data_IF_120239903368
#
_entry.id   IF_120239903368
#
_cell.length_a   1.000
_cell.length_b   1.000
_cell.length_c   1.000
_cell.angle_alpha   90.00
_cell.angle_beta   90.00
_cell.angle_gamma   90.00
#
_symmetry.space_group_name_H-M   'P 1'
#
loop_
_entity.id
_entity.type
_entity.pdbx_description
1 polymer ?
#
# COMPACT_ATOMS: atom_id res chain seq x y z
N UNK A 1 -14.57 -14.81 11.36
CA UNK A 1 -15.33 -13.58 10.51
C UNK A 1 -14.13 -13.11 9.36
N UNK A 2 -15.02 -13.04 8.29
CA UNK A 2 -14.49 -12.35 7.31
C UNK A 2 -13.35 -11.21 7.12
N UNK A 3 -12.20 -11.64 6.02
CA UNK A 3 -11.54 -10.49 5.95
C UNK A 3 -10.40 -10.33 4.47
N UNK A 4 -10.51 -9.19 5.03
CA UNK A 4 -9.77 -9.08 3.40
C UNK A 4 -7.99 -9.07 3.53
N UNK A 5 -7.65 -9.39 2.88
CA UNK A 5 -6.04 -9.42 2.41
C UNK A 5 -5.65 -8.70 1.23
N UNK A 6 -4.55 -7.84 1.48
CA UNK A 6 -4.23 -7.09 -0.04
C UNK A 6 -2.94 -7.05 0.30
N UNK A 7 -2.21 -7.71 -0.80
CA UNK A 7 -0.53 -7.95 -1.53
C UNK A 7 -0.09 -6.60 -2.48
N UNK A 8 0.26 -5.95 -1.46
CA UNK A 8 1.14 -4.71 -2.64
C UNK A 8 2.03 -4.95 -3.69
N UNK A 9 2.51 -6.17 -3.45
CA UNK A 9 3.58 -6.94 -4.51
C UNK A 9 2.77 -7.39 -5.59
N UNK A 10 1.74 -7.83 -5.67
CA UNK A 10 1.19 -8.25 -6.78
C UNK A 10 0.04 -7.38 -7.66
N UNK A 11 -0.37 -6.33 -6.56
CA UNK A 11 -1.08 -4.96 -6.95
C UNK A 11 0.22 -4.33 -8.29
N UNK A 12 -0.77 -4.36 -9.30
CA UNK A 12 -0.19 -4.07 -10.97
C UNK A 12 -0.74 -2.45 -11.19
N UNK A 13 -1.75 -2.06 -10.44
CA UNK A 13 -2.53 -0.47 -10.95
C UNK A 13 -3.39 -0.83 -12.00
N UNK A 14 -4.10 -1.82 -12.34
CA UNK A 14 -4.40 -2.49 -13.21
C UNK A 14 -6.31 -1.59 -13.28
N UNK A 15 -6.71 -1.07 -11.83
CA UNK A 15 -7.83 -0.61 -11.95
C UNK A 15 -9.46 -1.41 -12.37
N UNK A 16 -9.17 -2.42 -12.76
CA UNK A 16 -10.20 -3.83 -12.72
C UNK A 16 -10.50 -4.00 -11.40
N UNK A 17 -10.11 -4.71 -10.69
CA UNK A 17 -11.36 -4.44 -9.03
C UNK A 17 -11.69 -3.00 -9.21
N UNK A 18 -11.27 -1.47 -9.25
CA UNK A 18 -12.20 -1.05 -9.11
C UNK A 18 -13.69 -0.51 -10.29
N UNK A 19 -13.08 -1.06 -11.48
CA UNK A 19 -14.47 -1.28 -12.50
C UNK A 19 -15.47 -1.86 -11.87
N UNK A 20 -14.88 -2.87 -11.80
CA UNK A 20 -15.86 -4.31 -11.27
C UNK A 20 -16.54 -4.10 -9.98
N UNK A 21 -16.13 -3.19 -9.32
CA UNK A 21 -17.23 -2.80 -7.80
C UNK A 21 -17.94 -1.72 -8.13
N UNK A 22 -17.68 -0.77 -9.30
CA UNK A 22 -18.23 0.20 -10.04
C UNK A 22 -19.50 -0.32 -11.07
N UNK A 23 -19.16 -1.51 -11.36
CA UNK A 23 -20.47 -1.96 -12.50
C UNK A 23 -21.04 -2.91 -12.04
N UNK A 24 -20.79 -3.42 -10.71
CA UNK A 24 -21.63 -4.54 -9.56
C UNK A 24 -22.38 -3.13 -9.17
N UNK A 25 -22.36 -2.45 -8.82
CA UNK A 25 -23.13 -1.28 -7.84
C UNK A 25 -23.87 -0.17 -8.53
N UNK A 26 -23.37 0.62 -9.67
CA UNK A 26 -24.24 1.43 -10.86
C UNK A 26 -25.56 0.92 -11.29
N UNK A 27 -26.33 1.66 -10.79
CA UNK A 27 -27.71 1.02 -11.70
C UNK A 27 -28.28 -0.23 -10.92
N UNK A 28 -27.35 -0.74 -9.92
CA UNK A 28 -27.85 -1.82 -9.00
C UNK A 28 -28.58 -1.86 -7.71
N UNK A 29 -29.73 -2.07 -7.21
CA UNK A 29 -30.15 -1.92 -5.69
C UNK A 29 -30.07 -3.36 -5.19
N UNK A 30 -29.16 -3.10 -4.12
CA UNK A 30 -28.64 -4.82 -3.44
C UNK A 30 -29.18 -4.45 -2.01
N UNK A 31 -30.85 -4.44 -1.75
CA UNK A 31 -31.71 -4.55 -0.65
C UNK A 31 -30.91 -5.61 0.38
N UNK A 32 -31.00 -5.68 1.68
CA UNK A 32 -31.00 -3.98 2.23
C UNK A 32 -29.51 -3.50 2.68
N UNK A 33 -28.78 -4.51 1.54
CA UNK A 33 -27.35 -3.66 1.82
C UNK A 33 -26.38 -2.70 1.21
N UNK A 34 -27.39 -2.12 -0.26
CA UNK A 34 -27.14 -0.79 -0.51
C UNK A 34 -28.31 -0.95 -1.61
N UNK A 35 -28.56 0.76 -2.09
CA UNK A 35 -28.50 1.83 -3.00
C UNK A 35 -27.61 1.55 -4.32
N UNK A 36 -28.04 1.82 -5.28
CA UNK A 36 -27.37 1.86 -6.90
C UNK A 36 -26.29 3.37 -6.20
N UNK A 37 -24.72 2.86 -6.75
CA UNK A 37 -24.35 4.47 -7.09
C UNK A 37 -24.48 5.28 -7.91
N UNK A 38 -23.98 6.78 -7.33
CA UNK A 38 -24.11 7.34 -8.68
C UNK A 38 -23.12 6.54 -10.20
N UNK A 39 -23.60 7.13 -11.09
CA UNK A 39 -22.89 6.65 -12.67
C UNK A 39 -21.41 7.43 -12.44
N UNK A 40 -20.63 8.30 -11.49
CA UNK A 40 -19.78 9.25 -11.88
C UNK A 40 -19.22 9.23 -10.61
N UNK A 41 -18.12 9.59 -10.20
CA UNK A 41 -17.55 9.46 -8.49
C UNK A 41 -17.94 7.88 -7.78
N UNK A 42 -17.31 8.44 -6.63
CA UNK A 42 -17.97 7.69 -5.55
C UNK A 42 -17.82 6.51 -5.38
N UNK A 43 -16.49 5.99 -6.07
CA UNK A 43 -15.39 4.61 -5.89
C UNK A 43 -15.30 4.17 -4.49
N UNK A 44 -16.10 3.28 -4.39
CA UNK A 44 -16.03 2.46 -2.74
C UNK A 44 -15.06 1.39 -3.22
N UNK A 45 -14.57 1.42 -3.74
CA UNK A 45 -12.58 0.83 -3.66
C UNK A 45 -12.44 1.29 -4.92
N UNK A 46 -11.08 2.22 -4.05
CA UNK A 46 -10.51 2.69 -5.64
C UNK A 46 -9.00 2.57 -5.20
N UNK A 47 -8.29 2.46 -6.18
CA UNK A 47 -6.81 2.35 -6.44
C UNK A 47 -6.01 3.52 -6.14
N UNK A 48 -5.55 3.47 -4.87
CA UNK A 48 -4.51 5.00 -5.13
C UNK A 48 -3.07 4.21 -5.31
N UNK A 49 -2.87 5.51 -5.92
CA UNK A 49 -1.22 5.42 -6.94
C UNK A 49 -0.32 6.27 -6.11
N UNK A 50 0.65 6.16 -5.77
CA UNK A 50 1.53 6.09 -4.74
C UNK A 50 2.94 6.46 -5.83
N UNK A 51 3.00 7.74 -6.74
CA UNK A 51 4.14 8.04 -7.34
C UNK A 51 5.45 8.29 -6.00
N UNK A 52 6.74 7.99 -6.08
CA UNK A 52 8.00 8.17 -4.97
C UNK A 52 9.53 8.16 -6.00
N UNK A 53 10.37 8.89 -5.18
CA UNK A 53 11.48 9.53 -5.89
C UNK A 53 11.82 10.37 -6.28
N UNK A 54 12.49 10.81 -7.27
CA UNK A 54 12.52 11.92 -8.34
C UNK A 54 13.33 11.15 -9.77
N UNK A 55 13.23 12.25 -10.45
CA UNK A 55 13.90 11.50 -12.07
C UNK A 55 15.78 11.00 -12.16
N UNK A 56 16.25 10.69 -12.33
CA UNK A 56 15.48 9.37 -13.18
C UNK A 56 15.32 7.99 -12.11
N UNK A 57 14.80 8.02 -10.58
CA UNK A 57 14.59 7.02 -10.18
C UNK A 57 13.51 7.18 -9.60
N UNK A 58 12.58 7.00 -10.49
CA UNK A 58 11.26 6.81 -9.82
C UNK A 58 10.42 5.47 -9.65
N UNK A 59 9.92 5.00 -8.75
CA UNK A 59 8.83 4.27 -8.10
C UNK A 59 7.34 4.37 -7.84
N UNK A 60 6.84 3.84 -8.72
CA UNK A 60 5.04 4.02 -8.69
C UNK A 60 4.59 2.47 -7.53
N UNK A 61 3.89 3.08 -6.82
CA UNK A 61 3.24 1.76 -5.78
C UNK A 61 1.55 1.98 -6.34
N UNK A 62 1.13 0.76 -6.25
CA UNK A 62 -0.70 1.10 -6.41
C UNK A 62 -1.44 0.07 -4.76
N UNK A 63 -2.13 0.57 -5.00
CA UNK A 63 -2.98 -0.46 -3.83
C UNK A 63 -4.73 -0.24 -3.63
N UNK A 64 -5.25 -1.27 -3.81
CA UNK A 64 -6.69 -1.02 -3.27
C UNK A 64 -6.80 -0.62 -1.92
N UNK A 65 -7.93 0.57 -1.64
CA UNK A 65 -8.11 1.18 -0.60
C UNK A 65 -10.05 1.51 -0.87
N UNK A 66 -10.45 0.98 0.22
CA UNK A 66 -12.08 0.37 0.67
C UNK A 66 -12.19 0.69 1.82
N UNK A 67 -13.76 0.62 2.23
CA UNK A 67 -14.15 0.29 3.24
C UNK A 67 -13.34 -0.74 4.60
N UNK A 68 -12.45 -0.49 5.51
CA UNK A 68 -12.10 -1.41 6.26
C UNK A 68 -13.07 -2.75 7.13
N UNK A 69 -14.17 -2.18 7.20
CA UNK A 69 -15.05 -2.99 7.91
C UNK A 69 -14.60 -3.36 9.64
N UNK A 70 -13.81 -1.97 10.32
CA UNK A 70 -13.20 -2.15 11.33
C UNK A 70 -14.12 -2.57 12.32
N UNK A 71 -13.59 -3.85 13.02
CA UNK A 71 -14.19 -4.54 14.18
C UNK A 71 -14.64 -3.15 15.50
N UNK A 72 -14.32 -2.41 15.76
CA UNK A 72 -14.55 -1.13 16.79
C UNK A 72 -14.70 0.44 15.69
N UNK A 73 -15.78 0.08 14.68
CA UNK A 73 -16.06 0.84 13.77
C UNK A 73 -16.58 2.10 14.55
N UNK A 74 -15.78 3.18 14.07
CA UNK A 74 -16.48 5.09 14.51
C UNK A 74 -17.74 5.35 14.12
N UNK A 75 -18.09 4.82 12.86
CA UNK A 75 -19.39 5.11 12.36
C UNK A 75 -20.53 4.69 12.74
N UNK A 76 -20.24 3.53 13.55
CA UNK A 76 -21.82 2.55 13.94
C UNK A 76 -22.47 3.67 15.26
N UNK A 77 -21.51 4.03 16.42
CA UNK A 77 -22.07 4.79 17.39
C UNK A 77 -22.49 6.17 16.53
N UNK A 78 -21.68 7.03 16.02
CA UNK A 78 -21.86 8.04 15.46
C UNK A 78 -23.43 8.10 14.32
N UNK A 79 -23.90 7.25 14.21
CA UNK A 79 -25.18 6.22 13.48
C UNK A 79 -26.50 7.06 14.44
N UNK A 80 -27.00 7.92 14.50
CA UNK A 80 -28.57 8.17 15.59
C UNK A 80 -29.34 7.41 14.85
N UNK A 81 -29.39 6.92 13.78
CA UNK A 81 -30.82 5.91 13.24
C UNK A 81 -30.44 4.76 13.47
N UNK A 82 -29.63 4.57 13.85
CA UNK A 82 -29.23 3.09 13.88
C UNK A 82 -29.07 2.34 12.81
N UNK A 83 -28.32 3.22 11.59
CA UNK A 83 -28.88 2.43 10.05
C UNK A 83 -27.30 1.54 9.64
N UNK A 84 -26.40 1.78 10.44
CA UNK A 84 -24.77 1.49 10.51
C UNK A 84 -24.60 0.20 11.33
N UNK A 85 -24.62 -0.84 10.65
CA UNK A 85 -24.28 -2.45 12.03
C UNK A 85 -23.55 -2.78 11.81
N UNK A 86 -22.59 -3.62 12.16
CA UNK A 86 -22.04 -4.72 11.78
C UNK A 86 -22.47 -6.35 12.04
N UNK A 87 -22.23 -7.03 10.95
CA UNK A 87 -22.43 -8.52 10.86
C UNK A 87 -22.01 -9.52 11.47
N UNK A 88 -22.56 -10.50 11.24
CA UNK A 88 -21.87 -11.77 12.30
C UNK A 88 -20.46 -11.96 11.28
N UNK A 89 -20.55 -12.03 10.03
CA UNK A 89 -19.30 -12.27 9.17
C UNK A 89 -18.01 -10.94 9.55
N UNK A 90 -18.01 -10.31 10.26
CA UNK A 90 -17.46 -8.85 9.97
C UNK A 90 -17.43 -7.91 9.44
N UNK A 91 -18.54 -7.77 8.28
CA UNK A 91 -18.92 -6.44 7.27
C UNK A 91 -19.59 -5.59 8.31
N UNK A 92 -19.26 -4.71 8.10
CA UNK A 92 -19.97 -3.25 8.37
C UNK A 92 -20.59 -3.20 7.44
N UNK A 93 -22.22 -2.35 7.49
CA UNK A 93 -23.46 -2.14 6.29
C UNK A 93 -23.65 -0.85 6.78
N UNK A 94 -24.34 -0.10 6.10
CA UNK A 94 -25.46 0.98 5.98
C UNK A 94 -26.62 0.32 5.61
N UNK A 95 -27.47 0.12 6.18
CA UNK A 95 -28.58 0.01 5.49
C UNK A 95 -29.44 1.40 5.05
N UNK A 96 -29.74 1.23 3.70
CA UNK A 96 -30.21 2.42 2.69
C UNK A 96 -31.49 2.83 3.49
N UNK A 97 -32.65 1.58 3.57
CA UNK A 97 -33.53 2.03 4.53
C UNK A 97 -34.19 2.78 5.82
N UNK A 98 -32.97 2.86 6.49
CA UNK A 98 -32.61 3.51 7.58
C UNK A 98 -32.16 4.72 7.80
N UNK A 99 -31.07 5.03 6.68
CA UNK A 99 -30.14 5.98 6.88
C UNK A 99 -31.26 7.35 6.25
N UNK A 100 -30.71 8.11 6.86
CA UNK A 100 -31.58 9.83 7.10
C UNK A 100 -30.66 10.49 6.71
N UNK A 101 -29.39 10.34 5.83
CA UNK A 101 -28.54 11.50 5.56
C UNK A 101 -28.44 12.23 6.33
N UNK A 102 -28.24 12.21 7.71
CA UNK A 102 -27.48 13.07 8.54
C UNK A 102 -25.67 13.85 8.67
N UNK A 103 -25.14 12.75 7.87
CA UNK A 103 -23.76 12.57 7.26
C UNK A 103 -22.95 12.58 8.67
N UNK A 104 -23.69 12.06 9.65
CA UNK A 104 -22.01 11.83 10.71
C UNK A 104 -21.02 10.94 10.41
N UNK A 105 -21.48 10.15 10.18
CA UNK A 105 -20.66 8.73 9.71
C UNK A 105 -19.65 9.51 8.84
N UNK A 106 -19.69 10.19 7.78
CA UNK A 106 -18.62 10.47 6.91
C UNK A 106 -17.23 11.37 7.79
N UNK A 107 -17.86 11.87 8.91
CA UNK A 107 -16.73 12.59 9.43
C UNK A 107 -16.02 11.77 10.85
N UNK A 108 -16.76 11.06 11.32
CA UNK A 108 -16.39 9.89 12.18
C UNK A 108 -15.74 8.55 11.61
N UNK A 109 -15.76 8.40 9.88
CA UNK A 109 -14.46 7.56 9.10
C UNK A 109 -13.12 7.90 9.81
N UNK A 110 -12.19 7.61 9.96
CA UNK A 110 -11.10 8.08 10.22
C UNK A 110 -10.01 8.09 8.77
N UNK A 111 -11.06 6.86 7.80
CA UNK A 111 -10.39 6.81 6.53
C UNK A 111 -10.79 6.97 5.25
N UNK A 112 -12.10 8.36 5.80
CA UNK A 112 -12.28 8.86 4.64
C UNK A 112 -13.39 8.27 3.34
N UNK A 113 -13.79 6.89 3.78
CA UNK A 113 -14.72 5.74 2.97
C UNK A 113 -15.86 5.84 2.56
N UNK A 114 -16.38 6.77 3.11
CA UNK A 114 -18.00 6.54 3.34
C UNK A 114 -18.49 8.06 2.37
N UNK A 115 -19.18 7.43 1.91
CA UNK A 115 -19.76 8.88 0.44
C UNK A 115 -21.25 9.25 0.94
N UNK A 116 -21.11 10.29 0.61
CA UNK A 116 -22.79 11.14 0.56
C UNK A 116 -23.43 10.92 -1.28
N UNK A 117 -24.74 10.27 -1.29
CA UNK A 117 -25.12 10.28 -2.15
C UNK A 117 -26.21 10.95 -2.57
N UNK A 118 -25.90 12.48 -3.32
CA UNK A 118 -26.87 13.83 -2.82
C UNK A 118 -28.14 13.53 -3.12
N UNK A 119 -28.71 12.73 -4.61
CA UNK A 119 -29.81 12.10 -5.20
C UNK A 119 -30.64 11.32 -4.29
N UNK A 120 -29.92 10.56 -3.38
CA UNK A 120 -30.90 9.20 -2.53
C UNK A 120 -30.68 9.95 -1.08
N UNK A 121 -30.34 11.29 -0.85
CA UNK A 121 -30.30 11.62 0.50
C UNK A 121 -29.41 10.54 1.26
N UNK A 122 -28.68 9.47 0.91
CA UNK A 122 -28.11 8.83 2.24
C UNK A 122 -26.75 8.46 2.28
N UNK A 123 -26.33 8.17 3.21
CA UNK A 123 -24.43 7.64 2.87
C UNK A 123 -24.15 5.96 2.36
N UNK A 124 -23.52 5.82 1.81
CA UNK A 124 -22.94 4.87 0.68
C UNK A 124 -21.52 3.99 0.79
N UNK A 125 -21.24 3.45 0.77
CA UNK A 125 -20.04 2.53 1.33
C UNK A 125 -19.63 1.28 0.90
N UNK A 126 -18.72 0.50 0.66
CA UNK A 126 -18.14 -0.66 -0.02
C UNK A 126 -19.11 -1.27 1.14
N UNK A 127 -19.23 -2.10 0.79
CA UNK A 127 -20.74 -3.14 1.63
C UNK A 127 -19.34 -5.14 1.67
N UNK A 128 -18.65 -5.11 1.56
CA UNK A 128 -17.95 -6.04 0.90
C UNK A 128 -18.44 -7.06 -0.14
N UNK A 129 -19.50 -6.56 -0.52
CA UNK A 129 -20.66 -7.61 -1.72
C UNK A 129 -21.71 -8.51 -0.72
N UNK A 130 -22.22 -7.79 0.28
CA UNK A 130 -22.67 -8.71 1.34
C UNK A 130 -24.19 -9.89 0.78
N UNK A 131 -24.38 -9.31 -0.57
CA UNK A 131 -25.47 -10.10 -1.60
C UNK A 131 -25.41 -11.09 -2.16
N UNK A 132 -23.43 -11.16 -2.42
CA UNK A 132 -22.71 -12.33 -3.22
C UNK A 132 -22.52 -13.13 -2.23
N UNK A 133 -21.51 -12.33 -0.95
CA UNK A 133 -21.08 -13.41 0.12
C UNK A 133 -22.45 -14.18 0.76
N UNK A 134 -23.97 -13.95 0.88
CA UNK A 134 -24.97 -14.83 1.42
C UNK A 134 -24.98 -15.82 0.20
N UNK A 135 -24.42 -15.77 -0.90
CA UNK A 135 -24.68 -16.71 -1.91
C UNK A 135 -23.87 -17.52 -1.78
N UNK A 136 -22.88 -17.30 -1.08
CA UNK A 136 -21.61 -17.97 -1.05
C UNK A 136 -20.52 -17.79 -1.95
N UNK A 137 -20.90 -16.72 -2.43
CA UNK A 137 -20.01 -15.99 -4.03
C UNK A 137 -18.69 -15.43 -2.79
N UNK A 138 -17.89 -14.87 -3.79
CA UNK A 138 -16.46 -13.87 -3.42
C UNK A 138 -16.88 -12.20 -3.74
N UNK A 139 -16.20 -11.57 -3.22
CA UNK A 139 -16.74 -9.73 -3.72
C UNK A 139 -16.42 -9.68 -4.92
N UNK A 140 -16.99 -9.03 -5.64
CA UNK A 140 -16.43 -8.60 -7.14
C UNK A 140 -14.94 -8.44 -7.31
N UNK A 141 -14.44 -7.27 -6.48
CA UNK A 141 -13.30 -6.88 -6.48
C UNK A 141 -11.85 -7.82 -6.49
N UNK A 142 -12.28 -8.92 -5.55
CA UNK A 142 -11.60 -10.44 -5.25
C UNK A 142 -11.53 -11.21 -6.73
N UNK A 143 -12.93 -11.41 -7.14
CA UNK A 143 -13.04 -12.49 -8.29
C UNK A 143 -12.62 -11.97 -9.31
N UNK A 144 -12.46 -9.88 -9.79
CA UNK A 144 -11.93 -9.82 -11.24
C UNK A 144 -10.39 -9.27 -10.58
N UNK A 145 -9.87 -9.74 -9.69
CA UNK A 145 -8.00 -9.26 -9.58
C UNK A 145 -7.31 -10.36 -10.40
N UNK A 146 -7.31 -9.86 -11.62
CA UNK A 146 -6.27 -11.24 -12.12
C UNK A 146 -4.74 -11.42 -12.18
N UNK A 147 -4.43 -10.61 -10.52
CA UNK A 147 -3.32 -11.14 -9.73
C UNK A 147 -2.88 -11.64 -8.64
N UNK A 148 -4.63 -12.09 -8.10
CA UNK A 148 -4.78 -12.21 -7.49
C UNK A 148 -4.49 -11.57 -5.71
N UNK A 149 -4.61 -10.36 -6.24
CA UNK A 149 -3.53 -9.32 -4.92
C UNK A 149 -4.64 -9.44 -3.86
N UNK A 150 -5.85 -9.07 -4.19
CA UNK A 150 -6.82 -9.07 -3.12
C UNK A 150 -7.59 -10.38 -2.72
N UNK A 151 -7.40 -11.02 -1.26
CA UNK A 151 -8.13 -11.82 -0.91
C UNK A 151 -9.16 -11.78 0.17
N UNK A 152 -10.10 -12.96 0.22
CA UNK A 152 -11.36 -12.41 1.00
C UNK A 152 -11.57 -14.04 1.36
N UNK A 153 -11.46 -14.22 3.14
CA UNK A 153 -12.17 -15.47 3.18
C UNK A 153 -12.41 -15.27 4.90
N UNK A 154 -12.56 -16.35 5.48
CA UNK A 154 -12.59 -16.54 7.11
C UNK A 154 -11.28 -16.03 7.68
N UNK A 155 -10.64 -15.88 8.58
CA UNK A 155 -9.52 -15.59 8.92
C UNK A 155 -9.34 -16.88 9.51
N UNK A 156 -9.62 -17.58 10.09
CA UNK A 156 -9.03 -19.14 10.26
C UNK A 156 -8.42 -19.66 8.65
N UNK A 157 -8.96 -19.60 7.51
CA UNK A 157 -8.41 -19.97 6.40
C UNK A 157 -6.87 -19.10 6.01
N UNK A 158 -7.19 -17.94 6.53
CA UNK A 158 -5.72 -17.36 6.07
C UNK A 158 -4.70 -16.92 7.17
N UNK A 159 -4.76 -17.79 8.20
CA UNK A 159 -3.92 -17.28 9.77
C UNK A 159 -2.81 -16.59 9.57
N UNK A 160 -2.30 -17.71 8.80
CA UNK A 160 -0.51 -17.45 8.14
C UNK A 160 -0.44 -16.09 7.45
N UNK A 161 -1.22 -15.50 6.47
CA UNK A 161 -0.90 -14.49 5.67
C UNK A 161 -1.36 -13.19 6.84
N UNK A 162 -2.38 -13.39 7.37
CA UNK A 162 -2.98 -12.66 8.27
C UNK A 162 -1.27 -12.29 9.60
N UNK A 163 -0.73 -13.35 10.15
CA UNK A 163 0.53 -13.08 10.61
C UNK A 163 1.82 -12.14 10.22
N UNK A 164 1.88 -12.14 8.52
CA UNK A 164 2.44 -11.23 8.26
C UNK A 164 1.63 -9.82 7.70
N UNK A 165 0.50 -10.16 7.42
CA UNK A 165 -0.32 -8.76 7.15
C UNK A 165 -0.22 -7.60 8.50
N UNK A 166 -0.06 -6.21 7.99
CA UNK A 166 -0.39 -5.32 8.64
C UNK A 166 -1.48 -4.23 8.23
N UNK A 167 -1.92 -3.58 9.10
CA UNK A 167 -3.05 -2.42 8.75
C UNK A 167 -1.89 -1.57 7.94
N UNK A 168 -2.99 -0.82 7.28
CA UNK A 168 -2.23 -0.21 6.17
C UNK A 168 -1.85 1.38 6.90
N UNK A 169 -2.70 1.73 8.01
CA UNK A 169 -2.54 2.93 8.73
C UNK A 169 -2.40 2.17 10.44
N UNK A 170 -0.80 2.50 10.88
CA UNK A 170 -1.23 1.53 12.19
C UNK A 170 -1.24 2.41 13.78
N UNK A 171 -1.09 3.93 13.00
CA UNK A 171 -2.31 4.72 14.11
C UNK A 171 -3.35 4.55 13.99
N UNK A 172 -3.96 3.89 13.29
CA UNK A 172 -5.82 3.51 13.72
C UNK A 172 -5.80 2.39 13.93
N UNK A 173 -4.90 1.63 14.51
CA UNK A 173 -5.14 0.02 14.77
C UNK A 173 -6.16 -0.15 16.06
N UNK A 174 -6.08 0.82 16.47
CA UNK A 174 -7.38 0.38 17.76
C UNK A 174 -9.09 0.73 17.40
N UNK A 175 -9.21 0.75 15.96
CA UNK A 175 -10.59 0.78 15.48
C UNK A 175 -9.88 -0.92 14.35
N UNK A 176 -9.52 -1.75 14.61
CA UNK A 176 -9.43 -2.90 14.51
C UNK A 176 -9.74 -3.38 12.87
N UNK A 177 -9.35 -2.64 12.23
CA UNK A 177 -9.35 -3.04 10.84
C UNK A 177 -9.41 -4.39 10.55
N UNK A 178 -10.26 -4.52 9.15
CA UNK A 178 -10.26 -5.91 8.87
C UNK A 178 -9.92 -5.84 7.39
N UNK A 179 -9.18 -5.51 7.05
CA UNK A 179 -8.65 -5.09 5.53
C UNK A 179 -7.04 -4.83 5.97
N UNK A 180 -6.11 -5.91 5.55
CA UNK A 180 -4.98 -5.79 5.88
C UNK A 180 -3.99 -5.93 4.53
N UNK A 181 -2.69 -5.34 5.06
CA UNK A 181 -2.13 -5.10 3.66
C UNK A 181 -0.32 -6.39 3.95
N UNK A 182 -0.58 -6.84 3.10
CA UNK A 182 1.36 -7.75 2.85
C UNK A 182 1.78 -6.75 1.99
N UNK A 183 3.38 -6.65 2.26
CA UNK A 183 4.66 -6.13 1.65
C UNK A 183 4.37 -4.62 1.61
N UNK A 184 3.77 -4.03 2.80
CA UNK A 184 3.83 -2.83 3.17
C UNK A 184 5.11 -1.76 3.11
N UNK A 185 6.33 -2.04 2.99
CA UNK A 185 7.48 -1.82 2.78
C UNK A 185 8.10 -1.47 1.65
N UNK A 186 6.66 -1.57 0.46
CA UNK A 186 6.64 -1.35 -0.93
C UNK A 186 6.84 0.23 -0.45
N UNK A 187 5.91 0.50 0.10
CA UNK A 187 5.16 2.14 0.57
C UNK A 187 5.94 2.48 1.45
N UNK A 188 7.52 2.05 2.16
CA UNK A 188 8.33 3.08 2.71
C UNK A 188 9.16 3.37 1.87
N UNK A 189 10.29 4.37 2.34
CA UNK A 189 11.42 5.24 1.41
C UNK A 189 12.10 4.14 1.39
N UNK A 190 13.04 4.56 -0.01
CA UNK A 190 13.87 4.03 -0.17
C UNK A 190 14.98 4.98 -0.57
N UNK A 191 16.61 4.54 -0.71
CA UNK A 191 17.16 4.63 -0.77
C UNK A 191 18.05 4.00 -2.16
N UNK A 192 18.97 5.30 -3.25
CA UNK A 192 19.24 4.53 -4.40
C UNK A 192 20.63 5.91 -4.60
N UNK A 193 21.54 5.06 -5.60
CA UNK A 193 22.37 6.12 -6.55
C UNK A 193 23.03 5.07 -7.48
N UNK A 194 24.01 5.79 -8.43
CA UNK A 194 24.56 4.96 -9.71
C UNK A 194 25.96 5.40 -9.27
N UNK A 195 26.59 4.26 -9.53
CA UNK A 195 28.52 4.15 -9.32
C UNK A 195 29.21 4.19 -10.43
N UNK A 196 29.57 4.88 -11.28
CA UNK A 196 30.30 4.98 -11.95
C UNK A 196 31.89 5.42 -11.95
N UNK A 197 33.30 5.08 -13.00
CA UNK A 197 34.24 5.46 -13.21
C UNK A 197 34.29 6.55 -14.15
N UNK A 198 34.65 7.67 -13.40
CA UNK A 198 34.68 8.99 -14.57
C UNK A 198 35.79 9.34 -15.56
N UNK A 199 36.76 8.27 -15.54
CA UNK A 199 38.44 7.91 -16.42
C UNK A 199 37.94 7.42 -17.24
N UNK A 200 37.04 5.68 -17.13
CA UNK A 200 36.85 5.25 -18.16
C UNK A 200 35.41 5.90 -18.94
N UNK A 201 34.70 6.39 -18.17
CA UNK A 201 33.18 6.55 -18.65
C UNK A 201 32.27 5.28 -18.73
N UNK A 202 32.74 4.51 -17.72
CA UNK A 202 31.69 3.61 -17.45
C UNK A 202 30.96 3.64 -16.23
N UNK A 203 30.10 2.35 -16.15
CA UNK A 203 29.34 2.04 -14.95
C UNK A 203 30.43 1.09 -13.98
N UNK A 204 30.29 0.76 -12.92
CA UNK A 204 30.74 0.13 -12.42
C UNK A 204 29.52 -1.03 -11.31
N UNK A 205 29.63 -2.14 -12.13
CA UNK A 205 29.23 -3.52 -11.75
C UNK A 205 29.35 -4.08 -10.66
N UNK A 206 28.34 -4.78 -10.09
CA UNK A 206 29.08 -5.63 -8.85
C UNK A 206 29.94 -5.06 -7.49
N UNK A 207 30.06 -3.52 -7.83
CA UNK A 207 30.09 -2.90 -6.39
C UNK A 207 29.87 -2.84 -5.37
N UNK A 208 30.13 -3.85 -4.24
CA UNK A 208 29.41 -3.91 -2.85
C UNK A 208 29.15 -2.80 -2.16
N UNK A 209 27.45 -2.26 -1.53
CA UNK A 209 27.21 -1.42 -1.15
C UNK A 209 26.73 -1.78 0.04
N UNK A 210 27.10 -1.54 0.74
CA UNK A 210 26.50 -1.88 2.41
C UNK A 210 25.77 -0.50 3.19
N UNK A 211 24.68 -0.29 3.14
CA UNK A 211 23.99 0.39 4.31
C UNK A 211 23.97 0.01 6.01
N UNK A 212 23.89 1.18 6.47
CA UNK A 212 24.48 0.95 8.12
C UNK A 212 23.43 2.24 8.63
N UNK A 213 22.07 1.19 9.10
CA UNK A 213 21.13 2.57 10.05
C UNK A 213 22.61 2.95 11.57
N UNK A 214 22.26 4.73 11.72
CA UNK A 214 23.49 5.10 12.58
C UNK A 214 23.25 4.72 13.79
N UNK A 215 21.52 5.12 14.24
CA UNK A 215 20.88 4.59 15.39
C UNK A 215 21.18 3.73 15.90
N UNK A 216 20.54 2.45 15.13
CA UNK A 216 20.63 0.73 15.09
C UNK A 216 21.70 0.11 15.10
N UNK A 217 22.61 0.47 14.56
CA UNK A 217 23.60 -0.26 14.11
C UNK A 217 23.57 -1.52 12.89
N UNK A 218 21.89 -1.39 12.67
CA UNK A 218 21.63 -2.25 11.52
C UNK A 218 22.11 -2.39 10.27
N UNK A 219 22.60 -3.36 8.90
CA UNK A 219 23.43 -3.52 8.53
C UNK A 219 22.69 -3.95 7.40
N UNK A 220 22.45 -3.27 5.98
CA UNK A 220 21.70 -4.06 4.71
C UNK A 220 23.17 -3.78 3.49
N UNK A 221 23.02 -5.27 2.91
CA UNK A 221 24.39 -5.19 1.57
C UNK A 221 23.47 -5.46 0.62
N UNK A 222 23.55 -4.91 -0.59
CA UNK A 222 23.55 -5.24 -1.99
C UNK A 222 24.73 -4.82 -2.85
N UNK A 223 24.70 -5.30 -4.14
CA UNK A 223 25.36 -4.74 -5.42
C UNK A 223 25.18 -4.34 -6.52
N UNK A 224 26.13 -3.18 -7.09
CA UNK A 224 25.70 -2.36 -7.90
C UNK A 224 25.17 -3.55 -9.28
N UNK A 225 23.91 -2.99 -10.29
CA UNK A 225 23.88 -3.64 -11.37
C UNK A 225 24.80 -3.15 -12.44
N UNK A 226 24.24 -3.76 -13.87
CA UNK A 226 25.14 -3.46 -14.92
C UNK A 226 25.28 -2.40 -15.05
N UNK A 227 24.37 -1.60 -14.62
CA UNK A 227 24.31 0.08 -14.98
C UNK A 227 24.87 1.10 -13.91
N UNK A 228 25.05 0.44 -13.15
CA UNK A 228 25.78 1.00 -11.57
C UNK A 228 24.97 1.27 -10.59
N UNK A 229 23.73 0.62 -10.64
CA UNK A 229 22.70 0.96 -9.65
C UNK A 229 22.36 0.02 -8.38
N UNK A 230 22.40 0.51 -7.40
CA UNK A 230 22.08 0.00 -6.57
C UNK A 230 20.37 0.47 -5.64
N UNK A 231 19.59 -0.07 -4.79
CA UNK A 231 18.69 0.21 -4.13
C UNK A 231 18.49 -0.49 -3.05
N UNK A 232 17.94 0.18 -1.69
CA UNK A 232 17.57 -0.06 -0.44
C UNK A 232 16.02 0.46 -0.61
N UNK A 233 15.16 -0.77 -0.23
CA UNK A 233 13.85 -0.39 -0.07
C UNK A 233 13.14 -0.49 1.23
N UNK A 234 12.37 -0.05 1.59
CA UNK A 234 11.62 -0.17 2.78
C UNK A 234 11.81 0.19 3.65
N UNK A 235 12.94 1.12 3.95
CA UNK A 235 13.55 2.11 4.99
C UNK A 235 12.54 2.53 5.97
N UNK A 236 12.96 2.65 7.39
CA UNK A 236 12.70 3.41 8.00
C UNK A 236 13.35 5.06 8.34
N UNK A 237 12.45 5.50 8.85
CA UNK A 237 13.00 7.38 8.62
C UNK A 237 14.41 6.82 9.75
N UNK A 238 15.19 7.35 9.39
CA UNK A 238 16.02 7.43 10.12
C UNK A 238 17.46 7.99 9.76
N UNK A 239 18.80 8.38 10.33
CA UNK A 239 20.20 8.55 9.84
C UNK A 239 20.70 7.41 9.56
N UNK A 240 21.41 7.71 7.90
CA UNK A 240 22.15 6.30 7.27
C UNK A 240 23.31 6.86 7.29
N UNK A 241 23.95 5.84 6.77
CA UNK A 241 25.57 5.91 6.14
C UNK A 241 26.13 4.96 5.11
N UNK A 242 26.47 5.04 4.11
CA UNK A 242 26.72 4.02 2.74
C UNK A 242 27.87 3.90 2.94
N UNK A 243 28.76 2.65 2.89
CA UNK A 243 29.81 2.62 2.08
C UNK A 243 30.21 1.82 0.78
N UNK A 244 30.78 1.95 -0.53
CA UNK A 244 30.92 1.45 -1.44
C UNK A 244 32.18 0.94 -1.38
N UNK A 245 32.36 -0.53 -2.41
CA UNK A 245 33.50 -1.09 -2.13
C UNK A 245 33.65 -1.87 -3.45
N UNK A 246 34.54 -1.65 -3.85
CA UNK A 246 35.31 -2.05 -5.17
C UNK A 246 36.67 -2.67 -5.57
N UNK A 247 37.12 -3.99 -5.45
CA UNK A 247 38.61 -4.26 -5.79
C UNK A 247 38.79 -3.80 -7.12
N UNK A 248 40.40 -3.24 -6.53
CA UNK A 248 40.85 -2.10 -7.83
C UNK A 248 40.30 -0.73 -7.41
N UNK A 249 39.36 -0.38 -6.80
CA UNK A 249 38.79 1.07 -6.13
C UNK A 249 39.43 1.74 -5.17
N UNK A 250 38.74 2.71 -5.00
CA UNK A 250 38.97 3.43 -3.47
C UNK A 250 38.09 3.32 -2.96
N UNK A 251 37.87 3.27 -1.75
CA UNK A 251 36.40 2.59 -1.54
C UNK A 251 35.71 4.36 -0.98
N UNK A 252 34.32 4.26 -1.39
CA UNK A 252 33.40 5.59 -0.81
C UNK A 252 32.80 5.26 0.71
N UNK A 253 32.62 6.63 1.16
CA UNK A 253 31.82 6.51 2.23
C UNK A 253 31.14 7.93 2.59
N UNK A 254 29.99 7.44 2.51
CA UNK A 254 29.08 9.16 2.51
C UNK A 254 28.10 8.54 3.91
N UNK A 255 27.93 10.08 4.88
CA UNK A 255 27.75 9.88 6.10
C UNK A 255 26.03 10.54 6.45
N UNK A 256 25.76 10.51 7.35
CA UNK A 256 24.60 11.57 7.93
C UNK A 256 22.86 11.72 6.55
N UNK A 257 23.28 10.30 5.99
CA UNK A 257 21.86 10.42 5.15
C UNK A 257 20.68 10.57 5.50
N UNK A 258 19.77 11.69 6.12
CA UNK A 258 18.63 11.56 6.72
C UNK A 258 17.82 10.83 5.52
N UNK A 259 16.98 9.78 6.32
CA UNK A 259 16.11 9.08 5.24
C UNK A 259 14.89 9.55 5.98
N UNK A 260 14.05 10.65 5.25
CA UNK A 260 12.44 10.71 6.17
C UNK A 260 11.83 10.55 4.65
N UNK A 261 12.46 10.50 3.74
CA UNK A 261 11.52 10.44 2.35
C UNK A 261 12.52 9.35 1.36
N UNK A 262 11.84 9.22 0.17
CA UNK A 262 12.94 8.68 -0.78
C UNK A 262 14.17 9.35 -1.09
N UNK A 263 15.47 8.46 -1.08
CA UNK A 263 16.58 9.51 -1.69
C UNK A 263 17.74 9.06 -2.92
N UNK A 264 17.74 9.60 -3.45
CA UNK A 264 18.36 9.15 -4.53
C UNK A 264 19.83 10.34 -4.68
N UNK A 265 21.23 9.68 -4.06
CA UNK A 265 22.24 9.72 -4.23
C UNK A 265 23.18 10.21 -5.26
N UNK A 266 22.36 10.44 -6.31
CA UNK A 266 22.70 10.17 -7.88
C UNK A 266 24.26 9.50 -8.19
N UNK A 267 24.87 10.40 -9.25
CA UNK A 267 25.85 9.74 -9.83
C UNK A 267 27.09 10.05 -8.66
N UNK A 268 27.48 8.45 -8.22
CA UNK A 268 28.63 8.39 -7.33
C UNK A 268 30.15 8.08 -8.07
N UNK A 269 31.22 9.34 -7.85
CA UNK A 269 32.46 8.39 -8.79
C UNK A 269 33.20 8.05 -8.24
N UNK A 270 34.05 7.32 -8.47
CA UNK A 270 34.72 5.64 -7.69
C UNK A 270 35.79 5.92 -8.49
N UNK A 271 37.04 6.34 -8.30
CA UNK A 271 38.44 6.04 -8.65
C UNK A 271 39.27 4.85 -8.58
N UNK A 272 40.24 4.35 -9.06
CA UNK A 272 40.61 3.44 -9.51
C UNK A 272 41.95 3.77 -8.11
N UNK A 273 42.35 2.32 -7.60
CA UNK A 273 43.86 2.64 -7.15
C UNK A 273 44.81 2.47 -8.29
N UNK A 274 46.00 2.79 -7.76
CA UNK A 274 47.27 2.21 -8.65
C UNK A 274 47.23 0.69 -9.22
N UNK A 275 47.65 0.30 -10.13
CA UNK A 275 48.32 -0.62 -10.43
C UNK A 275 49.35 -1.07 -9.83
N UNK A 276 49.87 -1.79 -8.61
CA UNK A 276 51.22 -2.50 -8.44
C UNK A 276 51.97 -2.57 -10.10
N UNK A 277 53.18 -1.70 -9.93
CA UNK A 277 53.91 -1.87 -11.64
C UNK A 277 54.48 -3.29 -11.62
N UNK A 278 53.67 -3.77 -12.70
CA UNK A 278 54.27 -5.04 -12.96
C UNK A 278 56.09 -5.46 -13.10
N UNK A 279 56.39 -5.73 -12.13
CA UNK A 279 58.07 -6.45 -12.26
C UNK A 279 58.02 -7.72 -13.11
#
# INVERSE_FOLDING_TARGET
MKVFIVDLSLCKGCYTCQIACKDEHVGNDWMPYAKAQPSTGHFWLKIIEKERGSYPKVKVTYYPYLCFHCDEAPCIPACRVKAIYKRQDGLVIIDPAKCNGCRDCLYACPYGVIYFNENLNIAQKCTGCAHLVDKGDTPRCVDACPTEAIKFCEEDALKDLIKEASPLRPDLERVKPRVLYLHLELLKPFLTGAVYDPERDECIEGAKVTLINITTGEKRETTTDIFGDFWFKGLSPSTYEVRIEKTGYYPIKIEHIKVEEDINLGDIKMYQTPQPAKT
#
